data_IF_690996585019
#
_entry.id   IF_690996585019
#
_cell.length_a   1.000
_cell.length_b   1.000
_cell.length_c   1.000
_cell.angle_alpha   90.00
_cell.angle_beta   90.00
_cell.angle_gamma   90.00
#
_symmetry.space_group_name_H-M   'P 1'
#
loop_
_entity.id
_entity.type
_entity.pdbx_description
1 polymer ?
#
# COMPACT_ATOMS: atom_id res chain seq x y z
N UNK A 1 -12.54 5.52 3.17
CA UNK A 1 -11.32 6.13 3.15
C UNK A 1 -10.44 4.77 2.71
N UNK A 2 -9.83 5.07 2.24
CA UNK A 2 -8.37 4.19 1.97
C UNK A 2 -6.95 4.65 2.33
N UNK A 3 -6.14 3.98 2.71
CA UNK A 3 -4.99 3.08 3.08
C UNK A 3 -4.22 3.54 2.48
N UNK A 4 -2.52 4.80 3.02
CA UNK A 4 -1.68 4.95 2.07
C UNK A 4 -0.86 3.99 2.22
N UNK A 5 -0.66 3.65 0.59
CA UNK A 5 -0.02 2.52 0.04
C UNK A 5 0.95 2.98 -0.97
N UNK A 6 1.42 2.29 -1.81
CA UNK A 6 2.39 2.12 -2.47
C UNK A 6 1.84 1.22 -3.50
N UNK A 7 1.99 1.22 -4.88
CA UNK A 7 2.08 -0.22 -5.94
C UNK A 7 3.12 -0.01 -6.91
N UNK A 8 3.40 -1.38 -7.68
CA UNK A 8 4.22 -1.49 -8.90
C UNK A 8 3.77 -2.61 -9.28
N UNK A 9 3.82 -2.14 -10.88
CA UNK A 9 3.64 -3.18 -11.66
C UNK A 9 4.62 -3.79 -12.68
N UNK A 10 4.61 -4.60 -12.70
CA UNK A 10 5.86 -5.56 -13.40
C UNK A 10 5.21 -6.70 -14.36
N UNK A 11 5.24 -6.66 -15.93
CA UNK A 11 4.08 -7.97 -16.35
C UNK A 11 2.95 -8.03 -16.08
N UNK A 12 2.86 -8.99 -15.50
CA UNK A 12 1.38 -9.52 -15.48
C UNK A 12 1.46 -9.33 -13.70
N UNK A 13 2.42 -9.26 -12.76
CA UNK A 13 2.50 -9.39 -11.53
C UNK A 13 1.95 -7.81 -11.14
N UNK A 14 1.28 -7.48 -10.10
CA UNK A 14 1.23 -6.21 -9.16
C UNK A 14 1.13 -6.55 -7.90
N UNK A 15 2.35 -5.46 -7.06
CA UNK A 15 2.27 -5.58 -5.96
C UNK A 15 1.65 -4.29 -5.26
N UNK A 16 1.00 -4.11 -4.01
CA UNK A 16 0.74 -3.39 -3.65
C UNK A 16 1.50 -3.26 -2.06
N UNK A 17 1.78 -2.30 -1.62
CA UNK A 17 2.00 -2.06 -0.09
C UNK A 17 1.83 -1.10 0.58
N UNK A 18 0.71 -1.46 1.82
CA UNK A 18 0.50 -0.51 2.11
C UNK A 18 1.21 -0.13 3.79
N UNK A 19 1.24 1.05 4.19
CA UNK A 19 2.06 1.61 4.43
C UNK A 19 2.09 1.77 6.35
N UNK A 20 0.72 1.77 6.92
CA UNK A 20 0.57 1.51 8.33
C UNK A 20 0.76 0.75 8.53
N UNK A 21 0.69 -1.05 7.99
CA UNK A 21 0.99 -2.14 8.69
C UNK A 21 2.10 -2.96 7.92
N UNK A 22 2.99 -2.40 6.91
CA UNK A 22 4.06 -2.93 5.99
C UNK A 22 3.10 -4.29 5.12
N UNK A 23 2.08 -4.36 4.88
CA UNK A 23 1.00 -5.60 4.65
C UNK A 23 1.51 -5.39 3.01
N UNK A 24 1.88 -6.45 2.19
CA UNK A 24 2.23 -6.82 0.88
C UNK A 24 0.73 -7.91 0.59
N UNK A 25 0.69 -7.31 -0.63
CA UNK A 25 -0.87 -7.61 -1.60
C UNK A 25 -0.13 -8.34 -2.97
N UNK A 26 0.07 -9.33 -3.23
CA UNK A 26 0.70 -9.65 -4.80
C UNK A 26 -0.37 -10.32 -5.81
N UNK A 27 -0.68 -9.79 -6.94
CA UNK A 27 -1.75 -10.37 -7.80
C UNK A 27 -1.26 -10.74 -9.24
N UNK A 28 -1.88 -11.69 -9.88
CA UNK A 28 -1.13 -12.20 -10.95
C UNK A 28 -2.83 -11.82 -12.13
N UNK A 29 -2.16 -10.58 -12.79
CA UNK A 29 -3.50 -9.80 -13.45
C UNK A 29 -3.39 -10.26 -14.56
N UNK A 30 -2.94 -11.31 -15.50
CA UNK A 30 -3.24 -12.30 -16.49
C UNK A 30 -4.22 -12.89 -16.00
N UNK A 31 -4.06 -13.53 -15.58
CA UNK A 31 -4.96 -14.88 -14.78
C UNK A 31 -6.35 -14.26 -13.71
N UNK A 32 -5.70 -13.30 -13.28
CA UNK A 32 -7.10 -12.35 -11.96
C UNK A 32 -7.15 -11.17 -12.07
N UNK A 33 -7.55 -10.58 -13.03
CA UNK A 33 -7.71 -9.07 -13.17
C UNK A 33 -8.37 -8.64 -12.44
N UNK A 34 -9.44 -9.40 -11.77
CA UNK A 34 -10.18 -8.48 -10.25
C UNK A 34 -9.28 -8.88 -8.99
N UNK A 35 -8.26 -8.83 -9.02
CA UNK A 35 -7.41 -8.92 -7.83
C UNK A 35 -7.65 -9.95 -6.50
N UNK A 36 -8.78 -10.84 -6.85
CA UNK A 36 -9.48 -11.59 -6.23
C UNK A 36 -8.33 -12.50 -5.22
N UNK A 37 -6.97 -12.94 -5.65
CA UNK A 37 -6.06 -13.95 -4.94
C UNK A 37 -4.72 -13.40 -4.62
N UNK A 38 -4.76 -13.29 -3.61
CA UNK A 38 -3.53 -12.32 -2.96
C UNK A 38 -2.79 -13.49 -3.17
N UNK A 39 -1.35 -13.60 -3.60
CA UNK A 39 -0.06 -14.58 -3.72
C UNK A 39 1.10 -14.12 -3.33
N UNK A 40 0.71 -13.36 -2.01
CA UNK A 40 2.22 -12.19 -1.13
C UNK A 40 2.89 -13.70 -0.73
N UNK A 41 2.15 -14.21 -0.05
CA UNK A 41 2.54 -15.26 0.94
C UNK A 41 2.60 -17.13 0.03
N UNK A 42 2.33 -16.97 -1.13
CA UNK A 42 2.76 -18.08 -1.90
C UNK A 42 4.06 -17.91 -2.59
N UNK A 43 3.97 -16.38 -3.17
CA UNK A 43 5.44 -16.07 -3.63
C UNK A 43 6.02 -14.82 -3.11
N UNK A 44 6.27 -15.62 -2.11
CA UNK A 44 7.38 -14.57 -0.78
C UNK A 44 8.65 -14.13 -1.58
N UNK A 45 9.21 -14.39 -2.36
CA UNK A 45 10.51 -14.01 -3.84
C UNK A 45 9.82 -13.08 -4.05
N UNK A 46 8.90 -12.60 -4.83
CA UNK A 46 8.52 -12.46 -5.82
C UNK A 46 8.02 -10.99 -5.56
N UNK A 47 7.19 -10.78 -4.04
CA UNK A 47 6.78 -9.80 -3.66
C UNK A 47 7.73 -8.83 -3.16
N UNK A 48 9.22 -9.76 -2.34
CA UNK A 48 10.21 -8.98 -2.15
C UNK A 48 10.77 -8.28 -3.20
N UNK A 49 10.92 -9.03 -4.24
CA UNK A 49 11.61 -8.53 -5.59
C UNK A 49 11.32 -7.24 -6.15
N UNK A 50 9.49 -7.28 -5.87
CA UNK A 50 8.80 -5.84 -6.78
C UNK A 50 8.67 -4.79 -5.80
N UNK A 51 9.07 -5.24 -4.02
CA UNK A 51 9.02 -4.44 -2.80
C UNK A 51 10.32 -3.51 -3.25
N UNK A 52 11.71 -4.31 -3.48
CA UNK A 52 12.56 -3.69 -3.13
C UNK A 52 12.84 -2.68 -4.64
N UNK A 53 12.18 -3.31 -5.65
CA UNK A 53 11.82 -2.48 -7.09
C UNK A 53 11.55 -1.04 -6.72
N UNK A 54 10.03 -1.10 -5.85
CA UNK A 54 9.39 -0.23 -5.53
C UNK A 54 9.99 1.15 -4.88
N UNK A 55 10.60 0.53 -3.28
CA UNK A 55 11.54 1.27 -2.65
C UNK A 55 12.64 1.94 -3.54
N UNK A 56 13.30 1.07 -3.89
CA UNK A 56 14.54 1.78 -5.08
C UNK A 56 13.64 3.29 -5.42
N UNK A 57 12.87 2.53 -6.20
CA UNK A 57 11.91 3.80 -7.33
C UNK A 57 11.33 5.10 -6.38
N UNK A 58 10.98 4.65 -5.31
CA UNK A 58 10.56 5.90 -3.98
C UNK A 58 11.60 7.19 -4.13
N UNK A 59 12.90 6.15 -3.66
CA UNK A 59 13.56 6.71 -3.50
C UNK A 59 14.42 7.73 -4.36
N UNK A 60 14.69 7.26 -5.78
CA UNK A 60 15.13 7.97 -7.15
C UNK A 60 14.31 9.04 -7.13
N UNK A 61 12.72 8.83 -6.81
CA UNK A 61 11.92 10.20 -7.18
C UNK A 61 11.65 11.06 -5.75
N UNK A 62 12.33 10.96 -4.42
CA UNK A 62 12.28 11.84 -3.56
C UNK A 62 10.76 11.41 -3.06
N UNK A 63 10.46 10.25 -3.24
CA UNK A 63 8.80 10.22 -2.95
C UNK A 63 9.08 10.76 -1.37
N UNK A 64 7.95 11.55 -0.74
CA UNK A 64 7.05 11.99 0.30
C UNK A 64 6.54 10.44 1.36
N UNK A 65 7.46 10.01 2.35
CA UNK A 65 6.12 9.21 2.52
C UNK A 65 5.51 9.49 3.83
N UNK A 66 4.16 8.99 4.51
CA UNK A 66 3.13 9.28 5.35
C UNK A 66 4.19 8.83 6.36
N UNK A 67 4.15 9.70 7.58
CA UNK A 67 4.41 9.69 9.02
C UNK A 67 3.47 9.08 9.93
N UNK A 68 3.69 8.14 10.68
CA UNK A 68 2.16 8.02 12.12
C UNK A 68 1.84 9.91 12.22
N UNK A 69 0.69 9.72 12.50
CA UNK A 69 -0.22 10.77 12.88
C UNK A 69 -0.19 10.09 14.52
N UNK A 70 1.08 11.32 15.97
CA UNK A 70 0.84 11.20 17.14
C UNK A 70 -0.47 11.29 17.56
N UNK A 71 -1.68 12.39 17.27
CA UNK A 71 -2.66 12.76 17.81
C UNK A 71 -3.85 11.18 17.37
N UNK A 72 -3.53 10.63 16.57
CA UNK A 72 -4.09 9.08 16.23
C UNK A 72 -5.02 8.51 17.04
N UNK A 73 -6.81 8.76 17.74
CA UNK A 73 -7.71 8.36 18.20
C UNK A 73 -8.59 7.04 17.31
N UNK A 74 -8.17 6.04 17.42
CA UNK A 74 -8.41 5.48 16.46
C UNK A 74 -10.20 4.97 16.88
N UNK A 75 -11.03 5.54 18.42
CA UNK A 75 -12.25 5.21 18.37
C UNK A 75 -13.20 6.41 17.98
N UNK A 76 -12.33 7.57 17.32
CA UNK A 76 -12.61 8.39 16.82
C UNK A 76 -12.54 8.47 15.11
N UNK A 77 -12.09 7.70 14.73
CA UNK A 77 -11.55 7.81 13.57
C UNK A 77 -12.90 7.40 12.34
N UNK A 78 -14.40 7.62 12.83
CA UNK A 78 -15.15 7.58 11.93
C UNK A 78 -16.19 9.26 12.88
N UNK A 79 -15.60 9.68 13.48
CA UNK A 79 -16.08 10.53 13.92
C UNK A 79 -16.16 12.01 12.57
N UNK A 80 -17.40 12.31 12.21
CA UNK A 80 -17.56 13.13 11.60
C UNK A 80 -17.46 15.00 12.45
N UNK A 81 -16.31 15.72 12.28
CA UNK A 81 -16.46 16.17 13.00
C UNK A 81 -16.97 17.84 11.81
N UNK A 82 -17.99 18.35 12.32
CA UNK A 82 -18.39 19.35 11.72
C UNK A 82 -17.06 20.42 11.35
N UNK A 83 -16.74 20.94 10.57
CA UNK A 83 -16.69 22.08 10.10
C UNK A 83 -16.29 23.35 11.27
N UNK A 84 -15.29 23.71 11.72
CA UNK A 84 -15.19 24.85 13.12
C UNK A 84 -15.81 26.26 11.94
N UNK A 85 -17.00 27.29 11.96
CA UNK A 85 -17.46 28.09 11.60
C UNK A 85 -15.52 29.07 11.77
N UNK A 86 -15.57 29.50 10.69
CA UNK A 86 -14.88 30.73 10.58
C UNK A 86 -15.05 32.50 10.83
#
# INVERSE_FOLDING_TARGET
HSRPAGVIREGKYKLIEFYEDGRLELYDLANDIGEKKNLATEMPQKAAQLQQKLARWRRSVNAKMPTPNPDYDPARANEWKPRPRR
#
